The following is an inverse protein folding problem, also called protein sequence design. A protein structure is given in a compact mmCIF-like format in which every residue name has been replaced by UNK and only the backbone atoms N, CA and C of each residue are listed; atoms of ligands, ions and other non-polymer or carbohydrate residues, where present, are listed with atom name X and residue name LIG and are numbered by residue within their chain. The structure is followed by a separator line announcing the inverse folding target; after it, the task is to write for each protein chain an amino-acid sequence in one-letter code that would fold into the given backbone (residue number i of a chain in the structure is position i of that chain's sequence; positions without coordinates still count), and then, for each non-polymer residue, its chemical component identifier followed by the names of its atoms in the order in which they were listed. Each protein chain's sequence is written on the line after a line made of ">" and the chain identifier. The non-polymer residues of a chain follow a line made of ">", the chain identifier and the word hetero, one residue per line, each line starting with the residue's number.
data_IF_840700698547
#
_entry.id   IF_840700698547
#
_cell.length_a   1.000
_cell.length_b   1.000
_cell.length_c   1.000
_cell.angle_alpha   90.00
_cell.angle_beta   90.00
_cell.angle_gamma   90.00
#
_symmetry.space_group_name_H-M   'P 1'
#
loop_
_entity.id
_entity.type
_entity.pdbx_description
1 polymer ?
#
# COMPACT_ATOMS: atom_id res chain seq x y z
N UNK A 1 19.12 -10.46 15.95
CA UNK A 1 18.23 -9.53 15.35
C UNK A 1 16.78 -9.56 15.38
N UNK A 2 16.03 -8.40 15.86
CA UNK A 2 14.81 -8.77 15.84
C UNK A 2 13.40 -9.32 15.27
N UNK A 3 13.33 -10.49 15.02
CA UNK A 3 12.45 -11.44 14.24
C UNK A 3 10.62 -10.72 14.99
N UNK A 4 10.94 -10.86 16.24
CA UNK A 4 9.45 -10.53 16.77
C UNK A 4 8.86 -9.55 16.22
N UNK A 5 9.35 -7.75 15.78
CA UNK A 5 8.84 -6.48 15.02
C UNK A 5 8.97 -7.15 13.49
N UNK A 6 9.48 -7.97 13.01
CA UNK A 6 8.93 -7.96 11.42
C UNK A 6 7.45 -9.10 11.59
N UNK A 7 7.80 -10.41 12.77
CA UNK A 7 6.91 -11.04 12.90
C UNK A 7 5.25 -10.53 13.15
N UNK A 8 5.51 -10.02 14.19
CA UNK A 8 4.02 -9.00 14.41
C UNK A 8 3.49 -8.01 13.24
N UNK A 9 4.53 -7.24 13.20
CA UNK A 9 3.80 -6.61 11.24
C UNK A 9 3.57 -7.45 9.75
N UNK A 10 4.03 -8.81 9.96
CA UNK A 10 3.61 -9.70 9.10
C UNK A 10 2.41 -9.82 9.31
N UNK A 11 2.06 -10.58 10.46
CA UNK A 11 0.64 -10.93 11.23
C UNK A 11 -0.66 -10.57 11.11
N UNK A 12 -0.08 -8.42 10.21
CA UNK A 12 -1.05 -7.48 10.44
C UNK A 12 -1.34 -7.71 8.89
N UNK A 13 -0.86 -8.04 7.97
CA UNK A 13 -1.23 -8.66 7.08
C UNK A 13 -1.36 -9.77 6.16
N UNK A 14 -1.47 -10.76 7.27
CA UNK A 14 -1.84 -12.78 6.63
C UNK A 14 -2.90 -12.53 7.92
N UNK A 15 -4.01 -13.04 7.35
CA UNK A 15 -5.17 -13.54 7.89
C UNK A 15 -4.74 -14.84 9.29
N UNK A 16 -4.78 -14.70 10.25
CA UNK A 16 -4.22 -15.33 11.42
C UNK A 16 -4.88 -16.91 11.50
N UNK A 17 -6.02 -16.81 10.79
CA UNK A 17 -7.09 -18.18 10.85
C UNK A 17 -6.43 -19.17 9.70
N UNK A 18 -6.92 -18.26 8.60
CA UNK A 18 -6.37 -19.10 6.94
C UNK A 18 -4.95 -19.28 6.92
N UNK A 19 -3.77 -18.28 7.52
CA UNK A 19 -2.50 -17.79 6.89
C UNK A 19 -2.96 -17.55 5.22
N UNK A 20 -3.66 -17.02 4.66
CA UNK A 20 -3.64 -16.85 3.74
C UNK A 20 -3.77 -14.83 3.70
N UNK A 21 -3.65 -14.20 2.27
CA UNK A 21 -3.46 -12.77 2.59
C UNK A 21 -4.44 -12.46 0.85
N UNK A 22 -5.21 -11.06 1.18
CA UNK A 22 -5.66 -10.51 -0.33
C UNK A 22 -5.39 -9.07 0.13
N UNK A 23 -4.14 -8.72 -0.63
CA UNK A 23 -3.32 -7.19 -1.12
C UNK A 23 -4.47 -6.72 -2.28
N UNK A 24 -4.81 -5.43 -2.03
CA UNK A 24 -5.06 -4.58 -2.67
C UNK A 24 -3.90 -3.63 -3.93
N UNK A 25 -3.34 -3.75 -4.78
CA UNK A 25 -2.22 -2.74 -5.38
C UNK A 25 -3.07 -1.08 -5.37
N UNK A 26 -2.55 -0.51 -5.31
CA UNK A 26 -3.47 1.20 -5.73
C UNK A 26 -2.00 2.43 -5.64
N UNK A 27 -1.01 1.82 -6.02
CA UNK A 27 0.44 2.16 -6.60
C UNK A 27 0.44 3.40 -7.93
N UNK A 28 -0.48 2.27 -8.87
CA UNK A 28 -0.20 3.21 -10.41
C UNK A 28 -0.86 4.43 -10.42
N UNK A 29 -0.86 5.25 -9.67
CA UNK A 29 -1.08 6.75 -10.01
C UNK A 29 -0.32 7.25 -10.17
N UNK A 30 1.52 6.88 -9.39
CA UNK A 30 2.69 7.42 -9.99
C UNK A 30 3.27 7.38 -11.21
N UNK A 31 2.57 5.82 -11.58
CA UNK A 31 3.15 5.54 -12.92
C UNK A 31 2.72 6.35 -14.34
N UNK A 32 1.20 6.28 -13.81
CA UNK A 32 0.10 6.07 -15.30
C UNK A 32 -0.38 7.09 -15.07
N UNK A 33 -0.57 8.52 -13.95
CA UNK A 33 -1.06 9.97 -13.60
C UNK A 33 -2.32 9.16 -12.71
N UNK A 34 -3.39 10.41 -12.87
CA UNK A 34 -4.60 9.98 -11.76
C UNK A 34 -5.61 8.53 -12.61
N UNK A 35 -6.06 8.17 -12.06
CA UNK A 35 -6.91 7.08 -12.04
C UNK A 35 -8.11 7.31 -11.81
N UNK A 36 -9.32 6.70 -12.26
CA UNK A 36 -10.47 6.88 -12.19
C UNK A 36 -10.41 5.50 -11.09
N UNK A 37 -10.76 5.75 -9.75
CA UNK A 37 -10.63 4.73 -8.15
C UNK A 37 -9.72 5.12 -7.49
N UNK A 38 -9.19 6.31 -7.95
CA UNK A 38 -7.93 6.20 -6.86
C UNK A 38 -7.63 7.62 -7.02
N UNK A 39 -8.51 8.41 -7.49
CA UNK A 39 -8.43 9.97 -7.18
C UNK A 39 -9.13 10.29 -5.51
N UNK A 40 -10.10 9.68 -5.30
CA UNK A 40 -10.57 9.55 -3.59
C UNK A 40 -9.81 8.28 -3.05
N UNK A 41 -8.52 8.66 -2.70
CA UNK A 41 -8.01 7.12 -1.63
C UNK A 41 -8.89 7.15 -0.18
N UNK A 42 -9.38 7.75 0.34
CA UNK A 42 -9.85 7.77 1.50
C UNK A 42 -11.57 7.15 0.99
N UNK A 43 -12.40 7.34 0.76
CA UNK A 43 -13.01 6.25 -0.02
C UNK A 43 -12.86 4.94 -0.78
N UNK A 44 -11.91 5.07 -1.53
CA UNK A 44 -10.90 3.89 -2.33
C UNK A 44 -11.11 2.74 -1.16
N UNK A 45 -9.89 3.33 -0.44
CA UNK A 45 -9.42 2.55 0.95
C UNK A 45 -10.27 1.92 1.59
N UNK A 46 -11.77 2.60 1.96
CA UNK A 46 -12.49 2.38 2.87
C UNK A 46 -13.35 0.59 2.13
N UNK A 47 -13.43 1.07 1.11
CA UNK A 47 -14.36 0.30 -0.23
C UNK A 47 -13.70 -1.21 0.50
N UNK A 48 -12.26 -1.01 -0.19
CA UNK A 48 -11.07 -2.07 -0.49
C UNK A 48 -11.04 -2.89 1.25
N UNK A 49 -11.39 -2.35 2.40
CA UNK A 49 -11.17 -2.88 3.58
C UNK A 49 -12.54 -3.40 4.10
N UNK A 50 -13.89 -2.72 3.94
CA UNK A 50 -14.94 -3.48 4.07
C UNK A 50 -15.30 -4.56 3.04
N UNK A 51 -14.87 -4.67 1.95
CA UNK A 51 -14.75 -5.81 1.04
C UNK A 51 -13.39 -7.01 1.48
N UNK A 52 -13.11 -6.73 2.91
CA UNK A 52 -12.61 -7.72 3.05
C UNK A 52 -10.70 -7.96 3.09
N UNK A 53 -10.42 -7.51 2.20
CA UNK A 53 -9.38 -7.36 2.15
C UNK A 53 -7.92 -7.00 2.94
N UNK A 54 -7.10 -7.51 2.94
CA UNK A 54 -6.03 -7.56 4.54
C UNK A 54 -5.06 -6.68 4.48
N UNK A 55 -4.90 -6.27 2.86
CA UNK A 55 -3.87 -5.38 3.18
C UNK A 55 -3.96 -3.96 1.66
N UNK A 56 -3.61 -2.83 1.60
CA UNK A 56 -3.35 -1.89 0.97
C UNK A 56 -1.80 -2.01 0.29
N UNK A 57 -1.77 -1.87 -0.63
CA UNK A 57 -0.06 -1.46 -1.21
C UNK A 57 -0.45 -0.11 -2.03
N UNK A 58 0.96 0.59 -1.82
CA UNK A 58 0.93 1.59 -2.27
C UNK A 58 2.13 2.51 -2.13
N UNK A 59 2.26 4.23 -2.91
CA UNK A 59 3.22 5.00 -2.33
C UNK A 59 3.21 5.51 -0.97
N UNK A 60 4.22 6.42 -0.45
CA UNK A 60 3.98 7.21 0.42
C UNK A 60 2.68 8.04 0.68
N UNK A 61 2.19 8.72 -0.14
CA UNK A 61 0.69 9.35 -0.82
C UNK A 61 -0.02 8.47 0.02
N UNK A 62 -0.61 6.98 0.00
CA UNK A 62 -1.29 6.38 0.45
C UNK A 62 -1.49 6.23 1.81
N UNK A 63 -0.83 6.27 2.81
CA UNK A 63 -0.86 6.56 4.18
C UNK A 63 -1.56 7.93 4.77
N UNK A 64 -0.53 8.82 3.93
CA UNK A 64 -1.43 10.50 4.30
C UNK A 64 -2.51 10.91 3.68
N UNK A 65 -3.34 9.60 2.63
CA UNK A 65 -4.59 10.05 2.03
C UNK A 65 -5.21 9.43 2.42
N UNK A 66 -5.03 8.10 3.01
CA UNK A 66 -6.05 6.65 3.08
C UNK A 66 -5.87 6.12 4.22
N UNK A 67 -5.33 6.58 5.20
CA UNK A 67 -4.76 5.96 6.69
C UNK A 67 -6.33 6.78 7.09
N UNK A 68 -7.16 5.44 7.76
CA UNK A 68 -8.11 5.50 8.37
C UNK A 68 -8.03 5.35 10.04
N UNK A 69 -8.62 6.42 10.64
CA UNK A 69 -8.75 6.10 12.18
C UNK A 69 -10.00 5.32 12.21
N UNK A 70 -10.86 4.63 11.87
CA UNK A 70 -12.01 4.12 11.78
C UNK A 70 -12.32 2.80 11.05
N UNK A 71 -13.26 2.14 11.35
CA UNK A 71 -13.67 0.88 10.49
C UNK A 71 -12.67 -0.30 10.99
N UNK A 72 -12.90 -1.28 9.95
CA UNK A 72 -12.23 -2.41 9.92
C UNK A 72 -10.33 -1.99 9.40
N UNK A 73 -9.52 -2.71 10.68
CA UNK A 73 -8.19 -2.48 10.14
C UNK A 73 -7.97 -3.14 8.99
N UNK A 74 -6.61 -2.25 8.27
CA UNK A 74 -6.38 -2.95 6.90
C UNK A 74 -4.72 -2.70 6.72
N UNK A 75 -3.98 -4.01 6.71
CA UNK A 75 -2.16 -3.59 6.54
C UNK A 75 -1.85 -2.79 5.16
N UNK A 76 -1.11 -2.07 6.01
CA UNK A 76 -0.14 -0.83 5.06
C UNK A 76 0.78 -1.64 4.23
N UNK A 77 0.82 -1.32 3.02
CA UNK A 77 2.75 -1.70 2.40
C UNK A 77 2.79 -0.66 1.49
N UNK A 78 4.31 -0.44 1.59
CA UNK A 78 4.97 1.01 1.01
C UNK A 78 5.60 0.55 -0.36
N UNK A 79 5.27 0.18 -1.08
CA UNK A 79 5.99 0.57 -2.71
C UNK A 79 7.41 1.57 -2.83
N UNK A 80 8.90 1.20 -2.46
CA UNK A 80 9.69 2.16 -2.08
C UNK A 80 9.96 2.67 -3.26
N UNK A 81 10.06 1.52 -4.62
CA UNK A 81 10.80 2.01 -5.85
C UNK A 81 9.43 2.21 -6.96
N UNK A 82 9.85 3.07 -7.95
CA UNK A 82 8.47 4.07 -8.96
C UNK A 82 9.39 4.54 -10.20
N UNK A 83 8.50 3.88 -11.17
CA UNK A 83 9.11 4.64 -12.56
C UNK A 83 7.46 5.16 -12.78
N UNK A 84 7.80 5.95 -14.37
CA UNK A 84 6.46 7.12 -14.75
C UNK A 84 6.22 6.51 -16.25
N UNK A 85 5.29 6.14 -16.94
CA UNK A 85 5.17 5.98 -18.29
C UNK A 85 5.78 7.71 -19.09
N UNK A 86 5.81 8.72 -18.29
CA UNK A 86 5.68 9.91 -18.62
C UNK A 86 7.44 9.97 -18.95
N UNK A 87 8.40 9.39 -18.27
CA UNK A 87 9.73 9.05 -18.46
C UNK A 87 10.50 8.52 -20.15
N UNK A 88 11.18 9.05 -20.62
CA UNK A 88 12.19 8.10 -21.35
C UNK A 88 12.13 7.20 -21.49
N UNK A 89 11.99 6.10 -20.30
CA UNK A 89 12.66 4.40 -19.89
C UNK A 89 11.23 4.76 -18.77
N UNK A 90 10.34 3.91 -19.29
CA UNK A 90 9.10 3.76 -18.68
C UNK A 90 8.79 3.00 -17.68
N UNK A 91 9.93 2.03 -17.99
CA UNK A 91 10.07 0.65 -16.70
C UNK A 91 11.84 0.91 -15.73
N UNK A 92 12.22 1.96 -16.20
CA UNK A 92 13.40 1.85 -15.52
C UNK A 92 12.91 2.75 -13.54
N UNK A 93 12.68 1.80 -13.01
CA UNK A 93 12.11 2.15 -11.72
C UNK A 93 13.59 2.28 -10.83
N UNK A 94 13.24 3.36 -9.81
CA UNK A 94 14.35 3.91 -9.03
C UNK A 94 13.63 4.16 -7.74
N UNK A 95 14.77 4.14 -6.50
CA UNK A 95 13.90 3.96 -5.23
C UNK A 95 13.57 5.54 -4.87
N UNK A 96 12.41 5.91 -4.73
CA UNK A 96 12.02 7.27 -4.66
C UNK A 96 11.60 7.27 -3.11
N UNK A 97 11.71 6.97 -2.25
CA UNK A 97 11.43 6.18 -0.50
C UNK A 97 12.55 5.77 0.12
N UNK A 98 12.68 6.26 1.39
CA UNK A 98 13.70 5.41 2.04
C UNK A 98 12.58 4.42 3.08
N UNK A 99 13.51 3.73 3.74
CA UNK A 99 12.99 2.79 4.57
C UNK A 99 12.41 3.57 6.25
N UNK A 100 13.42 4.48 6.08
CA UNK A 100 13.00 5.03 7.62
C UNK A 100 12.08 5.85 7.40
N UNK A 101 11.44 6.41 6.24
CA UNK A 101 9.98 6.94 5.85
C UNK A 101 8.80 5.91 6.59
N UNK A 102 9.22 4.70 5.68
CA UNK A 102 8.04 3.51 5.72
C UNK A 102 8.30 3.21 7.77
N UNK A 103 8.81 3.10 8.35
CA UNK A 103 8.43 2.63 9.89
C UNK A 103 7.49 3.58 10.61
#
# INVERSE_FOLDING_TARGET
>A
MSTIGKSIRLERILDRKTHRTVIVPMDHGISVGPIAGLIDMPTTVDKVAEGGANAVLGHMGLPLHGHRGYGRDVGLIIHLSASSSLGPDPNHKILVTRVEDAI
#
